data_IF_625298542002
#
_entry.id   IF_625298542002
#
_cell.length_a   1.000
_cell.length_b   1.000
_cell.length_c   1.000
_cell.angle_alpha   90.00
_cell.angle_beta   90.00
_cell.angle_gamma   90.00
#
_symmetry.space_group_name_H-M   'P 1'
#
loop_
_entity.id
_entity.type
_entity.pdbx_description
1 polymer ?
#
# COMPACT_ATOMS: atom_id res chain seq x y z
N UNK A 1 61.59 19.98 32.05
CA UNK A 1 60.64 18.84 31.30
C UNK A 1 59.39 18.53 32.01
N UNK A 2 58.48 19.08 31.84
CA UNK A 2 57.14 18.57 32.81
C UNK A 2 56.85 17.34 32.45
N UNK A 3 57.52 16.51 33.79
CA UNK A 3 56.11 15.06 33.61
C UNK A 3 54.96 15.03 33.20
N UNK A 4 54.23 14.46 32.17
CA UNK A 4 52.69 14.40 31.74
C UNK A 4 52.65 13.28 32.38
N UNK A 5 52.18 13.11 33.71
CA UNK A 5 51.37 12.35 34.42
C UNK A 5 50.14 11.68 33.72
N UNK A 6 50.51 10.85 32.49
CA UNK A 6 49.52 10.30 32.41
C UNK A 6 48.49 9.22 33.53
N UNK A 7 47.19 9.90 33.36
CA UNK A 7 46.20 9.30 34.02
C UNK A 7 45.70 8.06 33.83
N UNK A 8 46.18 7.31 35.33
CA UNK A 8 46.02 5.80 35.77
C UNK A 8 44.51 5.98 35.54
N UNK A 9 43.70 5.72 34.51
CA UNK A 9 41.94 5.47 34.25
C UNK A 9 41.71 4.77 33.26
N UNK A 10 40.58 3.78 33.49
CA UNK A 10 40.85 2.97 32.37
C UNK A 10 40.00 3.79 30.79
N UNK A 11 40.63 3.51 29.82
CA UNK A 11 40.74 3.68 28.59
C UNK A 11 39.76 3.24 28.21
N UNK A 12 38.96 4.48 27.23
CA UNK A 12 37.82 4.55 26.53
C UNK A 12 36.88 3.27 25.86
N UNK A 13 37.90 2.81 25.40
CA UNK A 13 38.31 1.61 24.38
C UNK A 13 37.67 0.45 24.94
N UNK A 14 37.86 0.47 26.46
CA UNK A 14 38.13 -0.55 27.27
C UNK A 14 36.87 -0.42 27.77
N UNK A 15 36.48 0.10 28.26
CA UNK A 15 34.95 0.96 28.20
C UNK A 15 33.58 1.36 27.76
N UNK A 16 33.91 1.33 26.30
CA UNK A 16 33.04 0.91 25.21
C UNK A 16 32.56 -0.51 25.20
N UNK A 17 33.11 -1.67 25.28
CA UNK A 17 33.12 -2.90 24.72
C UNK A 17 31.66 -3.08 25.87
N UNK A 18 31.78 -3.13 27.18
CA UNK A 18 30.29 -2.80 28.11
C UNK A 18 29.31 -2.19 27.78
N UNK A 19 29.52 -0.98 27.02
CA UNK A 19 28.56 0.09 26.90
C UNK A 19 27.57 -0.52 25.85
N UNK A 20 26.14 -0.64 26.61
CA UNK A 20 25.35 -0.82 25.17
C UNK A 20 24.66 0.02 24.59
N UNK A 21 24.99 -0.40 23.27
CA UNK A 21 24.37 0.68 21.53
C UNK A 21 23.08 0.63 21.38
N UNK A 22 21.73 1.75 21.52
CA UNK A 22 20.77 2.05 20.96
C UNK A 22 20.98 1.66 19.74
N UNK A 23 20.23 0.53 18.80
CA UNK A 23 20.28 -0.26 17.54
C UNK A 23 19.19 0.30 16.84
N UNK A 24 18.79 0.62 15.67
CA UNK A 24 17.69 1.25 14.82
C UNK A 24 17.39 0.19 14.11
N UNK A 25 15.80 0.34 13.93
CA UNK A 25 15.77 -0.84 12.73
C UNK A 25 16.23 0.05 11.21
N UNK A 26 16.46 -0.86 10.10
CA UNK A 26 16.90 -0.45 8.83
C UNK A 26 16.22 0.42 8.15
N UNK A 27 16.71 1.68 7.54
CA UNK A 27 16.73 2.95 7.54
C UNK A 27 16.43 2.56 5.95
N UNK A 28 15.38 2.80 5.41
CA UNK A 28 15.17 2.99 3.64
C UNK A 28 14.81 4.06 3.14
N UNK A 29 15.41 4.73 2.43
CA UNK A 29 15.88 6.09 1.94
C UNK A 29 14.38 5.79 0.47
N UNK A 30 14.29 4.82 0.09
CA UNK A 30 13.67 5.01 -0.76
C UNK A 30 12.08 5.17 -1.00
N UNK A 31 11.59 5.40 0.44
CA UNK A 31 10.49 4.93 1.14
C UNK A 31 9.52 6.44 1.18
N UNK A 32 8.62 6.49 0.08
CA UNK A 32 7.64 7.78 -0.25
C UNK A 32 6.79 7.36 0.89
N UNK A 33 5.93 8.64 0.72
CA UNK A 33 4.50 8.78 1.75
C UNK A 33 3.66 7.65 0.83
N UNK A 34 2.97 7.63 -0.09
CA UNK A 34 2.84 6.78 -1.09
C UNK A 34 1.22 7.34 -1.40
N UNK A 35 1.17 8.57 -1.74
CA UNK A 35 0.01 9.59 -2.07
C UNK A 35 -1.39 8.96 -2.54
N UNK A 36 -0.55 8.41 -3.99
CA UNK A 36 -1.31 8.26 -4.69
C UNK A 36 -2.17 6.75 -4.28
N UNK A 37 -1.39 5.63 -3.72
CA UNK A 37 -2.22 4.42 -2.31
C UNK A 37 -2.73 5.09 -1.44
N UNK A 38 -2.72 6.47 -0.91
CA UNK A 38 -3.37 7.00 0.22
C UNK A 38 -4.42 7.87 -0.29
N UNK A 39 -4.88 8.27 -1.49
CA UNK A 39 -5.99 9.09 -1.87
C UNK A 39 -6.99 8.55 -2.96
N UNK A 40 -6.48 7.05 -3.15
CA UNK A 40 -7.83 6.23 -4.06
C UNK A 40 -8.05 5.30 -3.40
N UNK A 41 -9.62 5.97 -3.86
CA UNK A 41 -10.73 5.10 -3.00
C UNK A 41 -10.52 3.46 -4.21
N UNK A 42 -10.32 2.27 -2.66
CA UNK A 42 -10.05 1.10 -2.91
C UNK A 42 -11.37 0.36 -3.11
N UNK A 43 -12.03 -0.31 -3.64
CA UNK A 43 -13.31 -1.39 -4.26
C UNK A 43 -12.80 -2.88 -3.91
N UNK A 44 -12.99 -3.49 -3.02
CA UNK A 44 -12.52 -5.05 -3.07
C UNK A 44 -13.68 -5.51 -4.66
N UNK A 45 -12.94 -6.61 -4.83
CA UNK A 45 -13.59 -7.56 -6.15
C UNK A 45 -13.49 -8.68 -5.64
N UNK A 46 -14.31 -9.58 -5.86
CA UNK A 46 -14.18 -11.31 -5.17
C UNK A 46 -14.01 -12.20 -6.17
N UNK A 47 -14.17 -11.38 -7.71
CA UNK A 47 -14.53 -12.06 -8.99
C UNK A 47 -12.83 -12.09 -9.42
N UNK A 48 -11.73 -10.59 -9.21
CA UNK A 48 -10.86 -10.09 -9.44
C UNK A 48 -11.02 -9.46 -11.02
N UNK A 49 -11.96 -9.43 -11.69
CA UNK A 49 -12.46 -8.65 -12.87
C UNK A 49 -13.43 -7.14 -12.13
N UNK A 50 -13.07 -6.11 -12.70
CA UNK A 50 -13.62 -5.14 -12.63
C UNK A 50 -14.34 -4.76 -13.91
N UNK A 51 -15.96 -4.71 -14.24
CA UNK A 51 -16.23 -4.43 -15.45
C UNK A 51 -17.03 -2.77 -15.35
N UNK A 52 -16.66 -2.09 -16.14
CA UNK A 52 -17.14 -0.61 -16.37
C UNK A 52 -17.99 -0.48 -17.24
N UNK A 53 -19.43 -0.99 -17.42
CA UNK A 53 -20.64 -0.68 -17.68
C UNK A 53 -21.41 0.57 -17.85
N UNK A 54 -21.52 0.92 -18.84
CA UNK A 54 -21.77 2.44 -20.23
C UNK A 54 -22.91 2.46 -20.85
N UNK A 55 -23.82 3.57 -20.40
CA UNK A 55 -24.88 4.04 -21.10
C UNK A 55 -24.70 4.70 -22.94
N UNK A 56 -25.22 4.03 -23.75
CA UNK A 56 -24.64 3.99 -24.89
C UNK A 56 -25.48 5.95 -24.95
N UNK A 57 -24.62 6.57 -25.25
CA UNK A 57 -24.57 7.82 -25.31
C UNK A 57 -24.98 8.82 -26.68
N UNK A 58 -26.54 9.11 -26.74
CA UNK A 58 -26.82 9.13 -28.20
C UNK A 58 -28.61 9.66 -27.81
N UNK A 59 -29.43 8.72 -28.22
CA UNK A 59 -30.80 8.74 -28.76
C UNK A 59 -31.85 7.74 -27.78
N UNK A 60 -31.62 7.65 -26.20
CA UNK A 60 -32.44 7.13 -25.29
C UNK A 60 -33.11 8.43 -24.63
N UNK A 61 -33.87 9.89 -25.00
CA UNK A 61 -34.61 10.44 -24.12
C UNK A 61 -35.88 9.26 -23.59
N UNK A 62 -35.66 9.19 -22.49
CA UNK A 62 -36.71 8.72 -21.40
C UNK A 62 -37.77 10.01 -21.17
N UNK A 63 -38.99 9.91 -22.38
CA UNK A 63 -39.51 11.30 -21.93
C UNK A 63 -39.99 11.30 -20.40
N UNK A 64 -39.53 12.60 -20.01
CA UNK A 64 -40.59 13.03 -18.73
C UNK A 64 -41.81 13.79 -18.83
N UNK A 65 -42.90 12.98 -18.18
CA UNK A 65 -43.76 13.72 -18.24
C UNK A 65 -43.94 14.89 -16.95
N UNK A 66 -43.96 16.05 -17.10
CA UNK A 66 -44.30 16.98 -16.47
C UNK A 66 -45.33 17.65 -16.50
N UNK A 67 -46.46 16.79 -16.27
CA UNK A 67 -47.81 17.72 -16.28
C UNK A 67 -48.81 18.06 -15.01
N UNK A 68 -49.55 18.89 -15.27
CA UNK A 68 -50.28 19.25 -13.88
C UNK A 68 -51.65 18.69 -13.90
N UNK A 69 -52.18 18.57 -15.07
CA UNK A 69 -53.64 18.02 -15.35
C UNK A 69 -53.80 16.47 -15.11
N UNK A 70 -54.42 15.75 -14.37
CA UNK A 70 -54.65 14.67 -13.97
C UNK A 70 -55.81 13.75 -15.23
N UNK A 71 -55.97 14.65 -16.14
CA UNK A 71 -57.74 13.48 -16.57
C UNK A 71 -56.60 12.91 -18.30
N UNK A 72 -55.39 13.84 -18.92
CA UNK A 72 -54.43 13.22 -20.07
C UNK A 72 -53.16 12.80 -19.86
N UNK A 73 -53.08 12.18 -19.31
CA UNK A 73 -51.37 11.79 -18.99
C UNK A 73 -51.04 10.13 -19.40
N UNK A 74 -50.55 10.17 -20.70
CA UNK A 74 -49.82 9.06 -21.33
C UNK A 74 -48.42 8.96 -20.66
N UNK A 75 -48.42 7.79 -20.01
CA UNK A 75 -47.34 7.41 -19.55
C UNK A 75 -46.46 7.14 -20.47
N UNK A 76 -45.05 7.79 -20.50
CA UNK A 76 -44.03 7.47 -21.43
C UNK A 76 -43.48 6.35 -21.07
N UNK A 77 -43.23 5.02 -21.99
CA UNK A 77 -42.70 3.99 -21.76
C UNK A 77 -41.72 3.63 -22.30
N UNK A 78 -40.34 3.44 -21.76
CA UNK A 78 -38.41 3.51 -22.80
C UNK A 78 -37.78 3.02 -21.99
N UNK A 79 -36.37 2.73 -22.21
CA UNK A 79 -35.49 2.29 -21.48
C UNK A 79 -34.61 3.04 -22.16
N UNK A 80 -33.25 2.72 -20.89
CA UNK A 80 -31.90 3.57 -21.25
C UNK A 80 -31.06 2.27 -21.86
N UNK A 81 -30.06 2.44 -23.02
CA UNK A 81 -29.61 1.36 -23.67
C UNK A 81 -28.22 1.57 -23.22
N UNK A 82 -27.79 0.31 -22.65
CA UNK A 82 -26.38 -0.07 -22.40
C UNK A 82 -25.19 -0.90 -23.67
N UNK A 83 -24.17 -0.20 -22.99
CA UNK A 83 -22.58 -0.64 -24.06
C UNK A 83 -22.86 -2.09 -24.13
N UNK A 84 -23.26 -2.74 -24.91
CA UNK A 84 -22.51 -4.31 -25.19
C UNK A 84 -21.32 -4.87 -24.95
N UNK A 85 -20.23 -3.75 -25.28
CA UNK A 85 -18.81 -4.15 -24.79
C UNK A 85 -18.37 -3.41 -24.11
N UNK A 86 -18.55 -3.48 -22.65
CA UNK A 86 -18.23 -2.72 -21.92
C UNK A 86 -16.65 -2.95 -21.36
N UNK A 87 -15.91 -2.11 -20.78
CA UNK A 87 -14.55 -2.45 -20.88
C UNK A 87 -13.75 -3.24 -19.17
N UNK A 88 -13.05 -4.02 -19.42
CA UNK A 88 -12.77 -5.15 -18.29
C UNK A 88 -11.61 -4.31 -17.64
N UNK A 89 -11.46 -4.41 -16.44
CA UNK A 89 -9.82 -4.74 -15.27
C UNK A 89 -9.81 -5.86 -14.70
N UNK A 90 -8.91 -6.18 -14.85
CA UNK A 90 -8.33 -7.68 -14.81
C UNK A 90 -6.88 -7.16 -13.42
N UNK A 91 -7.57 -8.06 -12.01
CA UNK A 91 -5.91 -7.51 -11.15
C UNK A 91 -5.03 -8.43 -11.58
N UNK A 92 -4.10 -7.71 -11.64
CA UNK A 92 -2.55 -8.02 -11.81
C UNK A 92 -1.84 -8.74 -10.52
N UNK A 93 -1.55 -10.17 -10.49
CA UNK A 93 -0.37 -10.53 -9.07
C UNK A 93 0.35 -10.21 -9.59
N UNK A 94 1.47 -9.69 -8.52
CA UNK A 94 3.13 -9.47 -7.80
C UNK A 94 3.58 -10.30 -7.02
N UNK A 95 4.31 -11.21 -6.93
CA UNK A 95 4.96 -11.82 -6.30
C UNK A 95 6.71 -11.63 -6.07
N UNK A 96 6.73 -12.22 -4.78
CA UNK A 96 8.55 -12.08 -4.48
C UNK A 96 8.80 -12.74 -3.24
N UNK A 97 10.02 -13.48 -3.45
CA UNK A 97 9.82 -14.66 -2.66
C UNK A 97 11.10 -14.25 -2.16
N UNK A 98 11.11 -14.11 -0.38
CA UNK A 98 12.37 -13.88 0.36
C UNK A 98 12.85 -15.49 1.14
N UNK A 99 13.79 -15.04 1.37
CA UNK A 99 15.10 -16.15 2.15
C UNK A 99 15.62 -15.54 2.83
N UNK A 100 15.47 -16.13 4.36
CA UNK A 100 15.74 -15.96 5.42
C UNK A 100 16.40 -17.26 6.38
N UNK A 101 17.77 -17.12 6.18
CA UNK A 101 18.32 -18.38 7.17
C UNK A 101 17.49 -18.70 8.68
N UNK A 102 16.92 -19.85 8.94
CA UNK A 102 16.38 -19.98 9.57
C UNK A 102 17.35 -19.73 11.08
N UNK A 103 18.78 -20.12 11.02
CA UNK A 103 19.71 -19.93 12.39
C UNK A 103 20.12 -18.10 12.60
N UNK A 104 19.37 -17.52 11.32
CA UNK A 104 19.77 -16.21 11.54
C UNK A 104 18.87 -15.35 12.29
N UNK A 105 17.00 -15.98 11.75
CA UNK A 105 16.44 -15.42 12.13
C UNK A 105 16.25 -15.74 13.82
N UNK A 106 16.79 -17.41 14.46
CA UNK A 106 16.44 -17.34 16.03
C UNK A 106 17.61 -16.61 16.73
N UNK A 107 18.66 -16.29 16.54
CA UNK A 107 19.77 -16.23 17.01
C UNK A 107 19.99 -14.67 16.71
N UNK A 108 19.65 -13.95 15.47
CA UNK A 108 19.65 -12.56 16.06
C UNK A 108 18.57 -11.90 15.46
N UNK A 109 16.90 -12.30 16.31
CA UNK A 109 16.20 -11.70 16.45
C UNK A 109 15.59 -10.79 17.93
N UNK A 110 16.68 -10.48 18.28
CA UNK A 110 16.98 -9.43 19.41
C UNK A 110 18.07 -8.43 19.25
N UNK A 111 17.64 -6.94 19.24
CA UNK A 111 16.21 -6.35 19.50
C UNK A 111 15.36 -6.39 18.63
N UNK A 112 15.92 -6.94 17.17
CA UNK A 112 14.84 -6.20 16.07
C UNK A 112 14.60 -7.87 15.47
N UNK A 113 14.21 -8.41 15.07
CA UNK A 113 13.45 -9.32 14.08
C UNK A 113 13.85 -9.37 12.74
N UNK A 114 14.46 -10.50 12.69
CA UNK A 114 15.22 -10.45 11.24
C UNK A 114 14.15 -10.94 9.92
N UNK A 115 13.47 -11.87 10.27
CA UNK A 115 12.59 -12.10 9.20
C UNK A 115 11.03 -11.00 9.08
N UNK A 116 11.16 -10.14 10.08
CA UNK A 116 9.75 -9.44 9.84
C UNK A 116 10.07 -8.14 9.11
N UNK A 117 11.73 -7.40 9.71
CA UNK A 117 12.34 -6.90 8.90
C UNK A 117 12.38 -7.00 7.40
N UNK A 118 12.78 -8.08 7.30
CA UNK A 118 12.83 -8.25 6.14
C UNK A 118 11.48 -8.14 5.44
N UNK A 119 10.35 -8.92 5.59
CA UNK A 119 9.22 -8.65 5.17
C UNK A 119 8.95 -7.24 4.87
N UNK A 120 9.00 -6.24 6.39
CA UNK A 120 8.30 -5.11 5.78
C UNK A 120 9.52 -4.47 4.90
N UNK A 121 10.56 -4.21 4.84
CA UNK A 121 11.24 -3.61 3.96
C UNK A 121 11.26 -4.49 2.26
N UNK A 122 10.94 -5.32 1.96
CA UNK A 122 10.04 -6.06 0.77
C UNK A 122 9.02 -5.64 0.51
N UNK A 123 7.78 -5.57 1.43
CA UNK A 123 6.80 -4.66 1.06
C UNK A 123 6.88 -2.88 0.99
N UNK A 124 7.92 -2.99 1.72
CA UNK A 124 8.71 -1.11 1.17
C UNK A 124 9.29 -1.40 -0.46
N UNK A 125 10.05 -2.39 -0.51
CA UNK A 125 10.33 -2.12 -2.38
C UNK A 125 9.43 -2.61 -3.31
N UNK A 126 8.42 -2.90 -2.69
CA UNK A 126 7.09 -3.55 -4.09
C UNK A 126 6.41 -1.92 -4.46
N UNK A 127 6.54 -1.61 -6.00
CA UNK A 127 6.22 -0.27 -6.34
C UNK A 127 5.40 -1.22 -7.52
#
# INVERSE_FOLDING_TARGET
MAEQKSINALGREAAYQLANVTKTAPQFAAITPRWVSRFLDYKGLESGIYRVNKVVEGETPLDVLCSQDPSRVEIPQGYIEYQTTPREYQLDSISTIINVDTKIADLYSSPYDQASEQIALAIESLR
#
